data_IF_730376824615
#
_entry.id   IF_730376824615
#
_cell.length_a   1.000
_cell.length_b   1.000
_cell.length_c   1.000
_cell.angle_alpha   90.00
_cell.angle_beta   90.00
_cell.angle_gamma   90.00
#
_symmetry.space_group_name_H-M   'P 1'
#
loop_
_entity.id
_entity.type
_entity.pdbx_description
1 polymer ?
#
# COMPACT_ATOMS: atom_id res chain seq x y z
N UNK A 1 -28.52 12.12 18.87
CA UNK A 1 -27.62 11.68 19.52
C UNK A 1 -27.40 10.11 18.66
N UNK A 2 -26.92 9.99 17.44
CA UNK A 2 -27.51 8.96 16.86
C UNK A 2 -26.06 8.45 16.08
N UNK A 3 -25.20 9.88 15.53
CA UNK A 3 -24.49 9.55 14.83
C UNK A 3 -22.90 8.74 15.37
N UNK A 4 -23.12 9.34 17.00
CA UNK A 4 -21.62 8.67 17.37
C UNK A 4 -21.74 6.62 17.68
N UNK A 5 -22.74 6.57 18.03
CA UNK A 5 -22.59 5.04 18.45
C UNK A 5 -22.87 4.56 17.08
N UNK A 6 -23.53 4.82 15.90
CA UNK A 6 -22.96 4.50 14.87
C UNK A 6 -21.51 4.42 14.55
N UNK A 7 -20.81 5.18 14.76
CA UNK A 7 -19.48 5.42 14.26
C UNK A 7 -18.85 4.64 15.45
N UNK A 8 -19.05 3.93 16.27
CA UNK A 8 -18.57 3.12 17.62
C UNK A 8 -18.66 1.91 17.21
N UNK A 9 -20.00 1.59 16.27
CA UNK A 9 -20.07 0.13 15.69
C UNK A 9 -18.96 -0.26 14.91
N UNK A 10 -19.38 0.91 14.11
CA UNK A 10 -18.49 0.58 12.71
C UNK A 10 -16.82 0.36 13.29
N UNK A 11 -16.10 0.78 13.89
CA UNK A 11 -14.62 1.22 14.57
C UNK A 11 -14.75 -0.08 15.07
N UNK A 12 -15.53 -0.52 16.42
CA UNK A 12 -15.36 -2.24 17.07
C UNK A 12 -15.63 -3.09 16.17
N UNK A 13 -16.01 -3.16 15.23
CA UNK A 13 -15.91 -4.38 14.08
C UNK A 13 -15.00 -4.82 13.92
N UNK A 14 -14.23 -6.46 13.93
CA UNK A 14 -13.21 -7.07 13.56
C UNK A 14 -12.57 -6.67 12.23
N UNK A 15 -13.73 -6.84 11.24
CA UNK A 15 -13.24 -6.44 9.98
C UNK A 15 -12.71 -5.06 9.55
N UNK A 16 -13.10 -3.84 10.55
CA UNK A 16 -12.66 -2.51 10.27
C UNK A 16 -11.54 -2.46 11.24
N UNK A 17 -11.50 -2.86 12.30
CA UNK A 17 -10.10 -2.92 13.04
C UNK A 17 -8.74 -4.00 11.76
N UNK A 18 -9.14 -4.43 11.30
CA UNK A 18 -8.30 -5.70 10.46
C UNK A 18 -7.88 -4.08 9.38
N UNK A 19 -8.53 -4.02 8.92
CA UNK A 19 -8.87 -2.92 7.29
C UNK A 19 -8.14 -1.72 7.85
N UNK A 20 -8.19 -1.09 9.00
CA UNK A 20 -7.22 0.09 9.46
C UNK A 20 -5.94 -0.36 10.11
N UNK A 21 -5.82 -1.58 10.45
CA UNK A 21 -4.32 -2.25 10.71
C UNK A 21 -3.42 -3.09 9.70
N UNK A 22 -4.27 -2.40 8.48
CA UNK A 22 -3.18 -3.25 7.12
C UNK A 22 -2.05 -2.81 7.36
N UNK A 23 -1.70 -1.83 7.43
CA UNK A 23 0.06 -1.34 6.94
C UNK A 23 0.78 -2.32 8.48
N UNK A 24 0.36 -2.97 9.50
CA UNK A 24 1.46 -3.53 10.30
C UNK A 24 1.49 -5.35 9.44
N UNK A 25 0.28 -5.46 8.78
CA UNK A 25 0.62 -6.70 8.21
C UNK A 25 1.24 -6.63 7.12
N UNK A 26 1.61 -5.69 6.07
CA UNK A 26 2.27 -4.85 5.05
C UNK A 26 3.52 -4.99 5.90
N UNK A 27 4.28 -5.06 6.88
CA UNK A 27 5.42 -4.41 7.02
C UNK A 27 5.78 -5.54 7.27
N UNK A 28 5.24 -6.20 7.94
CA UNK A 28 5.55 -7.74 8.15
C UNK A 28 5.84 -8.64 7.34
N UNK A 29 4.60 -8.45 6.10
CA UNK A 29 4.82 -9.38 5.16
C UNK A 29 6.23 -8.98 4.39
N UNK A 30 6.74 -7.54 3.98
CA UNK A 30 7.16 -7.30 3.43
C UNK A 30 8.87 -7.71 4.27
N UNK A 31 8.98 -7.60 5.62
CA UNK A 31 10.04 -7.67 6.61
C UNK A 31 10.62 -9.77 6.14
N UNK A 32 9.41 -10.51 6.37
CA UNK A 32 9.73 -11.72 6.17
C UNK A 32 10.21 -11.94 4.38
N UNK A 33 9.89 -11.33 3.86
CA UNK A 33 9.97 -11.07 2.06
C UNK A 33 11.51 -10.82 1.97
N UNK A 34 11.94 -10.16 2.53
CA UNK A 34 13.36 -9.22 2.70
C UNK A 34 14.17 -10.13 2.64
N UNK A 35 13.90 -10.94 4.30
CA UNK A 35 14.80 -11.84 4.51
C UNK A 35 14.75 -13.44 3.69
N UNK A 36 14.36 -13.32 3.52
CA UNK A 36 13.72 -15.06 2.20
C UNK A 36 14.84 -14.56 0.97
N UNK A 37 14.96 -12.95 0.63
CA UNK A 37 15.51 -13.08 -0.77
C UNK A 37 17.01 -12.51 -0.16
N UNK A 38 17.03 -12.26 0.72
CA UNK A 38 18.46 -11.98 1.06
C UNK A 38 19.47 -13.56 1.58
N UNK A 39 18.29 -14.09 1.85
CA UNK A 39 18.98 -15.51 2.25
C UNK A 39 19.39 -16.00 0.72
N UNK A 40 18.33 -15.94 -0.50
CA UNK A 40 18.52 -16.52 -1.49
C UNK A 40 19.45 -16.12 -2.66
N UNK A 41 19.74 -14.68 -1.92
CA UNK A 41 21.18 -14.29 -2.53
C UNK A 41 22.25 -14.40 -1.97
N UNK A 42 22.47 -15.10 -0.85
CA UNK A 42 23.41 -15.60 0.11
C UNK A 42 24.01 -16.93 -0.47
N UNK A 43 23.09 -17.52 -0.90
CA UNK A 43 23.32 -18.75 -1.17
C UNK A 43 23.53 -18.94 -2.65
N UNK A 44 23.46 -17.94 -3.41
CA UNK A 44 23.75 -18.12 -5.25
C UNK A 44 25.24 -17.38 -5.09
N UNK A 45 25.38 -16.33 -4.10
CA UNK A 45 27.21 -15.70 -4.09
C UNK A 45 27.80 -17.24 -3.71
N UNK A 46 27.47 -18.19 -3.25
CA UNK A 46 28.58 -19.03 -2.64
C UNK A 46 28.50 -19.78 -3.81
N UNK A 47 27.73 -20.00 -4.73
CA UNK A 47 27.18 -21.02 -5.59
C UNK A 47 28.20 -20.90 -6.71
N UNK A 48 27.65 -19.38 -7.06
CA UNK A 48 27.90 -18.83 -8.42
C UNK A 48 29.29 -17.71 -8.55
N UNK A 49 29.58 -17.26 -7.33
CA UNK A 49 30.78 -16.18 -7.33
C UNK A 49 30.68 -14.87 -7.73
N UNK A 50 29.12 -14.81 -8.59
CA UNK A 50 28.81 -13.73 -9.41
C UNK A 50 27.49 -13.40 -8.96
N UNK A 51 26.99 -11.55 -8.44
CA UNK A 51 25.74 -11.06 -8.48
C UNK A 51 24.89 -10.53 -9.12
N UNK A 52 24.35 -10.99 -10.04
CA UNK A 52 23.72 -9.88 -10.66
C UNK A 52 22.63 -9.06 -10.03
N UNK A 53 23.18 -8.32 -8.74
CA UNK A 53 22.06 -7.50 -8.34
C UNK A 53 21.60 -6.79 -8.87
N UNK A 54 21.74 -6.20 -9.99
CA UNK A 54 20.82 -5.08 -10.66
C UNK A 54 19.87 -5.73 -11.36
N UNK A 55 20.10 -6.75 -12.28
CA UNK A 55 18.92 -7.46 -12.93
C UNK A 55 17.94 -7.86 -11.99
N UNK A 56 17.87 -8.50 -10.99
CA UNK A 56 17.29 -9.07 -9.73
C UNK A 56 16.35 -7.53 -9.17
N UNK A 57 17.20 -6.60 -8.95
CA UNK A 57 16.38 -5.27 -8.56
C UNK A 57 15.58 -4.60 -9.27
N UNK A 58 16.05 -4.53 -11.06
CA UNK A 58 15.23 -3.86 -11.83
C UNK A 58 13.92 -5.18 -11.80
N UNK A 59 13.65 -6.35 -12.05
CA UNK A 59 12.60 -6.78 -12.09
C UNK A 59 11.82 -6.44 -10.47
N UNK A 60 11.93 -6.69 -9.56
CA UNK A 60 11.24 -6.25 -9.05
C UNK A 60 10.44 -4.37 -8.79
N UNK A 61 11.32 -3.95 -8.87
CA UNK A 61 11.23 -2.35 -9.91
C UNK A 61 9.98 -2.45 -10.33
N UNK A 62 10.24 -2.80 -11.35
CA UNK A 62 8.51 -3.12 -12.81
C UNK A 62 7.60 -3.81 -12.22
N UNK A 63 7.97 -4.93 -11.11
CA UNK A 63 6.58 -5.75 -10.21
C UNK A 63 6.06 -4.51 -9.50
N UNK A 64 6.83 -3.65 -8.86
CA UNK A 64 5.90 -2.65 -7.80
C UNK A 64 5.80 -1.92 -8.24
N UNK A 65 6.19 -1.01 -8.98
CA UNK A 65 5.65 0.11 -9.74
C UNK A 65 4.20 0.29 -10.20
N UNK A 66 3.91 -0.99 -11.19
CA UNK A 66 2.75 -1.08 -11.72
C UNK A 66 1.23 -0.78 -10.90
N UNK A 67 1.67 -1.86 -9.65
CA UNK A 67 0.93 -1.88 -8.85
C UNK A 67 0.87 -0.34 -7.83
N UNK A 68 1.58 0.27 -7.53
CA UNK A 68 1.80 1.63 -6.72
C UNK A 68 1.24 2.42 -7.96
N UNK A 69 1.32 2.63 -9.52
CA UNK A 69 1.06 3.34 -10.10
C UNK A 69 -0.86 3.50 -10.16
N UNK A 70 -1.03 2.10 -9.82
CA UNK A 70 -2.31 1.88 -10.23
C UNK A 70 -3.62 2.22 -8.88
N UNK A 71 -2.53 2.62 -7.89
CA UNK A 71 -2.83 3.18 -6.45
C UNK A 71 -3.56 4.67 -6.82
N UNK A 72 -2.05 5.20 -6.87
CA UNK A 72 -1.88 6.46 -7.41
C UNK A 72 -3.24 7.32 -8.43
N UNK A 73 -3.39 6.17 -9.54
CA UNK A 73 -4.38 6.69 -10.46
C UNK A 73 -5.69 6.56 -9.97
N UNK A 74 -6.07 5.57 -9.36
CA UNK A 74 -7.55 5.21 -8.35
C UNK A 74 -7.89 6.55 -7.76
N UNK A 75 -6.52 6.90 -6.73
CA UNK A 75 -6.76 7.52 -5.63
C UNK A 75 -7.07 8.97 -6.51
N UNK A 76 -5.91 9.66 -7.26
CA UNK A 76 -6.20 10.60 -7.98
C UNK A 76 -7.50 10.73 -8.72
N UNK A 77 -7.98 10.08 -9.41
CA UNK A 77 -8.88 10.09 -10.42
C UNK A 77 -10.35 9.22 -10.46
N UNK A 78 -10.49 8.04 -9.73
CA UNK A 78 -11.23 7.38 -9.42
C UNK A 78 -12.37 8.07 -8.25
N UNK A 79 -11.28 7.87 -7.04
CA UNK A 79 -11.68 8.23 -5.51
C UNK A 79 -12.77 8.87 -5.47
N UNK A 80 -12.33 10.49 -6.17
CA UNK A 80 -13.31 11.35 -5.48
C UNK A 80 -14.88 11.52 -7.27
N UNK A 81 -14.67 11.18 -7.88
CA UNK A 81 -15.71 10.62 -8.36
C UNK A 81 -16.88 9.12 -7.83
N UNK A 82 -16.35 8.44 -6.74
CA UNK A 82 -17.13 7.41 -6.44
C UNK A 82 -18.25 7.82 -5.48
N UNK A 83 -17.72 8.70 -4.99
CA UNK A 83 -18.50 9.11 -3.06
C UNK A 83 -19.08 10.49 -3.05
N UNK A 84 -20.28 10.92 -2.50
CA UNK A 84 -20.66 12.41 -2.58
C UNK A 84 -20.99 12.98 -0.73
N UNK A 85 -21.12 13.39 -0.31
CA UNK A 85 -20.80 13.93 1.06
C UNK A 85 -20.07 15.44 1.89
N UNK A 86 -20.48 16.04 2.43
CA UNK A 86 -19.52 17.19 3.09
C UNK A 86 -17.98 16.65 3.74
N UNK A 87 -18.20 14.96 4.28
CA UNK A 87 -16.85 14.74 4.62
C UNK A 87 -15.73 13.68 3.81
N UNK A 88 -16.69 13.49 2.88
CA UNK A 88 -16.27 12.86 1.14
C UNK A 88 -15.02 14.10 0.64
N UNK A 89 -15.94 15.30 0.20
CA UNK A 89 -15.15 16.17 0.01
C UNK A 89 -13.96 16.99 1.35
N UNK A 90 -13.84 16.66 2.26
CA UNK A 90 -12.69 17.15 3.18
C UNK A 90 -12.29 16.35 2.99
N UNK A 91 -11.91 15.12 2.92
CA UNK A 91 -10.96 13.65 3.46
C UNK A 91 -10.55 13.74 1.84
N UNK A 92 -11.26 13.15 0.87
CA UNK A 92 -11.22 12.39 -0.65
C UNK A 92 -10.54 13.73 -1.29
N UNK A 93 -11.01 14.72 -1.84
CA UNK A 93 -11.28 15.56 -2.31
C UNK A 93 -9.90 16.44 -2.06
N UNK A 94 -9.23 16.44 -0.88
CA UNK A 94 -8.30 17.37 -0.53
C UNK A 94 -6.92 16.33 -1.03
N UNK A 95 -7.23 15.31 -0.77
CA UNK A 95 -6.22 14.10 -0.89
C UNK A 95 -5.73 13.52 -1.88
N UNK A 96 -6.95 13.36 -3.24
CA UNK A 96 -6.67 13.58 -4.29
C UNK A 96 -6.32 14.87 -4.73
N UNK A 97 -6.25 16.00 -4.76
CA UNK A 97 -5.64 17.04 -5.09
C UNK A 97 -4.08 17.02 -4.87
N UNK A 98 -3.77 16.53 -3.49
CA UNK A 98 -2.32 16.59 -3.17
C UNK A 98 -1.52 15.58 -3.90
N UNK A 99 -2.55 14.43 -4.31
CA UNK A 99 -1.73 12.89 -5.07
C UNK A 99 -1.91 13.70 -6.40
N UNK A 100 -2.31 14.39 -6.93
CA UNK A 100 -2.41 14.76 -8.29
C UNK A 100 -1.17 15.76 -8.77
N UNK A 101 -1.04 16.72 -7.45
CA UNK A 101 -0.33 17.88 -7.20
C UNK A 101 1.38 17.29 -7.52
N UNK A 102 1.79 16.40 -6.37
CA UNK A 102 2.68 15.80 -5.99
C UNK A 102 3.33 14.28 -6.28
N UNK A 103 2.96 13.53 -7.66
CA UNK A 103 3.11 12.75 -8.04
C UNK A 103 4.55 12.07 -8.45
#
# INVERSE_FOLDING_TARGET
MNNFSYIEKVVVNPLAIIITNGFVLTDIFLGISAVLVTYQLLKNLDRQKRLNFFTNILFRYFRLTPSYMTVIFFHAWVLPHLGSGPFWKHEIEQESTRCATNW
#
